data_IF_138147441322
#
_entry.id   IF_138147441322
#
_cell.length_a   1.000
_cell.length_b   1.000
_cell.length_c   1.000
_cell.angle_alpha   90.00
_cell.angle_beta   90.00
_cell.angle_gamma   90.00
#
_symmetry.space_group_name_H-M   'P 1'
#
loop_
_entity.id
_entity.type
_entity.pdbx_description
1 polymer ?
#
# COMPACT_ATOMS: atom_id res chain seq x y z
N UNK A 1 3.22 -7.12 -4.88
CA UNK A 1 2.65 -7.25 -3.57
C UNK A 1 1.24 -6.08 -3.42
N UNK A 2 0.60 -5.92 -3.15
CA UNK A 2 -0.54 -5.08 -3.10
C UNK A 2 -1.25 -4.88 -1.62
N UNK A 3 -1.11 -3.86 -0.91
CA UNK A 3 -1.58 -3.28 0.31
C UNK A 3 -2.94 -2.34 0.54
N UNK A 4 -3.77 -3.03 1.21
CA UNK A 4 -5.35 -2.39 1.97
C UNK A 4 -4.75 -1.59 3.05
N UNK A 5 -5.32 -0.79 3.17
CA UNK A 5 -5.16 0.42 4.54
C UNK A 5 -6.07 0.43 5.48
N UNK A 6 -6.26 0.59 6.51
CA UNK A 6 -7.31 1.35 7.23
C UNK A 6 -6.52 2.17 8.13
N UNK A 7 -4.98 1.87 8.14
CA UNK A 7 -4.14 2.26 10.08
C UNK A 7 -3.03 2.53 9.36
N UNK A 8 -2.29 3.49 9.40
CA UNK A 8 -0.91 4.35 9.38
C UNK A 8 0.05 3.68 9.82
N UNK A 9 -0.06 2.99 11.16
CA UNK A 9 1.30 2.49 11.88
C UNK A 9 0.92 1.03 11.35
N UNK A 10 0.05 0.68 11.17
CA UNK A 10 -0.19 -1.39 10.97
C UNK A 10 0.23 -1.41 9.50
N UNK A 11 0.42 0.06 8.61
CA UNK A 11 0.82 -0.07 7.20
C UNK A 11 2.50 -0.34 7.07
N UNK A 12 3.03 1.33 7.58
CA UNK A 12 4.12 1.25 8.19
C UNK A 12 5.41 -0.10 8.58
N UNK A 13 4.44 -0.65 9.88
CA UNK A 13 4.97 -2.31 9.78
C UNK A 13 4.65 -3.56 9.05
N UNK A 14 3.89 -3.47 8.38
CA UNK A 14 3.71 -4.64 7.44
C UNK A 14 4.47 -4.63 6.08
N UNK A 15 4.90 -3.27 5.70
CA UNK A 15 5.64 -2.78 4.72
C UNK A 15 7.28 -3.18 4.51
N UNK A 16 7.71 -3.04 5.89
CA UNK A 16 8.65 -3.03 6.58
C UNK A 16 9.31 -4.91 6.53
N UNK A 17 8.15 -5.65 7.10
CA UNK A 17 7.92 -6.79 7.11
C UNK A 17 7.93 -7.43 5.40
N UNK A 18 7.39 -6.57 4.51
CA UNK A 18 7.00 -7.00 3.11
C UNK A 18 8.38 -7.02 2.32
N UNK A 19 8.97 -5.50 2.44
CA UNK A 19 10.12 -5.30 2.05
C UNK A 19 11.36 -6.05 2.30
N UNK A 20 11.55 -6.83 3.16
CA UNK A 20 12.20 -7.54 3.92
C UNK A 20 12.28 -8.85 3.25
N UNK A 21 11.66 -9.74 2.74
CA UNK A 21 10.49 -10.98 2.42
C UNK A 21 11.02 -10.81 1.19
N UNK A 22 10.35 -9.87 0.20
CA UNK A 22 10.23 -10.33 -0.93
C UNK A 22 10.88 -9.07 -2.12
N UNK A 23 11.35 -9.72 -3.51
CA UNK A 23 12.30 -8.76 -4.26
C UNK A 23 11.34 -8.34 -5.49
N UNK A 24 9.51 -7.87 -4.44
CA UNK A 24 8.62 -7.37 -5.93
C UNK A 24 8.20 -6.18 -5.40
N UNK A 25 8.21 -5.18 -6.35
CA UNK A 25 7.31 -4.26 -6.20
C UNK A 25 6.22 -3.77 -5.33
N UNK A 26 6.28 -3.38 -4.87
CA UNK A 26 4.66 -2.95 -3.35
C UNK A 26 3.89 -1.94 -4.20
N UNK A 27 3.41 -2.24 -3.95
CA UNK A 27 1.69 -1.15 -4.33
C UNK A 27 0.85 -0.59 -3.50
N UNK A 28 0.84 0.17 -3.37
CA UNK A 28 -0.53 0.80 -1.75
C UNK A 28 -1.49 0.90 -2.81
N UNK A 29 -2.93 0.08 -2.33
CA UNK A 29 -4.23 0.79 -2.72
C UNK A 29 -4.64 1.40 -1.60
N UNK A 30 -4.87 2.33 -1.45
CA UNK A 30 -5.65 2.92 -0.22
C UNK A 30 -7.06 3.65 -0.69
N UNK A 31 -7.96 3.76 0.38
CA UNK A 31 -8.76 4.98 0.30
C UNK A 31 -8.59 5.89 1.08
N UNK A 32 -7.77 5.97 2.27
CA UNK A 32 -7.36 6.86 2.62
C UNK A 32 -6.46 8.21 2.16
N UNK A 33 -7.30 9.37 1.46
CA UNK A 33 -6.83 10.25 0.87
C UNK A 33 -6.02 11.48 1.84
N UNK A 34 -6.12 10.85 3.36
CA UNK A 34 -5.73 12.10 4.11
C UNK A 34 -4.33 12.40 3.83
N UNK A 35 -3.14 10.53 3.60
CA UNK A 35 -1.74 10.85 3.36
C UNK A 35 -1.35 11.09 2.14
N UNK A 36 -0.32 11.99 1.57
CA UNK A 36 -0.05 12.33 0.86
C UNK A 36 1.08 11.16 0.10
N UNK A 37 0.80 10.71 -1.15
CA UNK A 37 1.77 9.80 -1.88
C UNK A 37 3.10 9.54 -1.46
N UNK A 38 3.93 10.60 -1.40
CA UNK A 38 5.12 10.90 -0.71
C UNK A 38 5.29 9.78 0.32
N UNK A 39 4.71 9.61 1.26
CA UNK A 39 4.59 9.09 2.60
C UNK A 39 4.62 7.36 2.25
N UNK A 40 4.03 7.00 1.67
CA UNK A 40 3.99 5.09 1.16
C UNK A 40 4.84 5.26 0.17
N UNK A 41 5.60 6.20 -0.44
CA UNK A 41 6.71 6.17 -1.44
C UNK A 41 7.79 6.11 -0.46
N UNK A 42 7.89 6.97 0.49
CA UNK A 42 9.19 6.52 1.88
C UNK A 42 9.11 5.25 2.45
N UNK A 43 8.31 4.81 2.27
CA UNK A 43 7.61 3.39 3.14
C UNK A 43 8.23 2.43 1.66
N UNK A 44 8.90 2.76 0.73
CA UNK A 44 9.31 2.02 -0.21
C UNK A 44 8.01 1.03 -1.37
N UNK A 45 7.24 1.60 -1.47
CA UNK A 45 5.82 2.12 -2.23
C UNK A 45 6.43 2.35 -3.79
N UNK A 46 5.81 1.63 -4.71
CA UNK A 46 6.45 1.93 -5.90
C UNK A 46 5.55 2.57 -6.62
N UNK A 47 4.42 2.27 -6.29
CA UNK A 47 3.09 2.92 -6.85
C UNK A 47 2.25 3.01 -5.85
N UNK A 48 1.23 4.19 -5.91
CA UNK A 48 0.00 4.34 -4.77
C UNK A 48 -1.40 4.83 -5.70
N UNK A 49 -2.02 4.09 -5.20
CA UNK A 49 -3.73 4.28 -5.94
C UNK A 49 -4.44 4.49 -5.08
N UNK A 50 -5.17 5.90 -4.91
CA UNK A 50 -6.25 6.26 -4.07
C UNK A 50 -7.55 6.06 -5.11
N UNK A 51 -8.33 4.81 -4.29
CA UNK A 51 -9.46 4.55 -4.62
C UNK A 51 -10.97 4.84 -3.41
N UNK A 52 -12.12 4.58 -4.09
CA UNK A 52 -13.13 4.58 -3.50
C UNK A 52 -14.24 3.61 -3.37
N UNK A 53 -13.56 2.69 -4.34
CA UNK A 53 -13.79 1.09 -4.64
C UNK A 53 -13.90 0.48 -3.26
N UNK A 54 -15.17 -0.41 -3.11
CA UNK A 54 -14.98 -1.09 -1.73
C UNK A 54 -14.60 -3.08 -1.77
N UNK A 55 -14.50 -2.96 -3.40
CA UNK A 55 -14.14 -4.00 -3.86
C UNK A 55 -13.20 -3.69 -4.60
N UNK A 56 -11.78 -4.55 -4.59
CA UNK A 56 -10.40 -4.66 -5.09
C UNK A 56 -9.99 -6.00 -5.44
N UNK A 57 -10.73 -6.65 -5.60
CA UNK A 57 -10.52 -8.88 -5.87
C UNK A 57 -9.72 -8.69 -7.29
N UNK A 58 -10.16 -7.55 -8.20
CA UNK A 58 -9.76 -7.39 -9.72
C UNK A 58 -8.15 -7.27 -9.28
N UNK A 59 -7.82 -6.85 -8.72
CA UNK A 59 -6.07 -6.67 -8.66
C UNK A 59 -5.60 -7.90 -8.13
N UNK A 60 -6.44 -9.04 -7.37
CA UNK A 60 -5.08 -10.46 -7.37
C UNK A 60 -5.68 -11.38 -7.93
N UNK A 61 -6.19 -11.14 -9.25
CA UNK A 61 -6.52 -12.29 -10.69
C UNK A 61 -5.20 -11.82 -11.54
#
# INVERSE_FOLDING_TARGET
>A
MVFLEDSLADTCTLAEVIKASIIAPLIVVTKNKKYPKRLYECLGARHVVYTNCNDITFLIH
#
